data_IF_957810099593
#
_entry.id   IF_957810099593
#
_cell.length_a   1.000
_cell.length_b   1.000
_cell.length_c   1.000
_cell.angle_alpha   90.00
_cell.angle_beta   90.00
_cell.angle_gamma   90.00
#
_symmetry.space_group_name_H-M   'P 1'
#
loop_
_entity.id
_entity.type
_entity.pdbx_description
1 polymer ?
#
# COMPACT_ATOMS: atom_id res chain seq x y z
N UNK A 1 1.07 -11.78 -23.74
CA UNK A 1 1.06 -12.17 -22.22
C UNK A 1 2.40 -12.40 -21.52
N UNK A 2 2.85 -12.72 -21.94
CA UNK A 2 4.84 -13.52 -21.20
C UNK A 2 5.39 -12.28 -20.91
N UNK A 3 5.29 -11.29 -21.93
CA UNK A 3 6.46 -10.17 -21.86
C UNK A 3 5.96 -9.08 -20.55
N UNK A 4 4.95 -8.98 -20.12
CA UNK A 4 4.70 -7.67 -19.26
C UNK A 4 5.03 -8.37 -17.76
N UNK A 5 5.01 -9.63 -17.12
CA UNK A 5 5.59 -10.25 -15.80
C UNK A 5 7.02 -9.92 -16.12
N UNK A 6 7.88 -10.03 -16.82
CA UNK A 6 9.41 -9.78 -16.88
C UNK A 6 9.90 -9.05 -17.12
N UNK A 7 9.16 -7.84 -17.65
CA UNK A 7 9.57 -6.04 -17.64
C UNK A 7 9.34 -5.62 -16.45
N UNK A 8 8.31 -6.25 -15.38
CA UNK A 8 8.14 -5.98 -13.58
C UNK A 8 9.25 -5.86 -12.55
N UNK A 9 10.51 -6.44 -13.02
CA UNK A 9 11.30 -6.75 -11.90
C UNK A 9 12.21 -5.87 -11.63
N UNK A 10 11.64 -4.76 -10.22
CA UNK A 10 11.94 -3.60 -9.99
C UNK A 10 13.81 -4.49 -9.83
N UNK A 11 14.82 -3.83 -10.21
CA UNK A 11 16.28 -4.38 -9.86
C UNK A 11 16.55 -3.96 -8.73
N UNK A 12 17.20 -4.53 -7.93
CA UNK A 12 18.00 -4.33 -6.46
C UNK A 12 19.22 -3.92 -7.26
N UNK A 13 19.18 -2.96 -6.76
CA UNK A 13 20.64 -1.87 -6.33
C UNK A 13 20.63 -1.29 -5.24
N UNK A 14 21.45 -1.70 -3.98
CA UNK A 14 21.56 -1.47 -2.76
C UNK A 14 20.80 -0.07 -1.95
N UNK A 15 19.07 -0.21 -1.68
CA UNK A 15 18.52 0.58 -0.98
C UNK A 15 17.49 -0.03 -0.36
N UNK A 16 16.48 0.59 0.50
CA UNK A 16 14.93 -0.19 1.16
C UNK A 16 14.72 -0.40 -0.15
N UNK A 17 13.62 -0.64 0.13
CA UNK A 17 12.52 -0.98 -1.28
C UNK A 17 11.64 -0.58 -1.34
N UNK A 18 11.48 0.55 0.16
CA UNK A 18 9.94 1.09 0.75
C UNK A 18 10.75 2.77 1.11
N UNK A 19 10.43 3.55 0.30
CA UNK A 19 10.22 5.25 1.52
C UNK A 19 9.74 5.18 2.85
N UNK A 20 8.91 3.94 3.28
CA UNK A 20 8.44 4.38 4.37
C UNK A 20 8.97 3.02 5.40
N UNK A 21 9.60 3.40 6.70
CA UNK A 21 10.54 3.02 7.45
C UNK A 21 9.69 1.54 8.13
N UNK A 22 9.28 0.56 7.91
CA UNK A 22 8.48 -0.50 8.64
C UNK A 22 9.15 -0.79 9.53
N UNK A 23 10.53 -1.30 9.70
CA UNK A 23 10.93 -1.76 11.32
C UNK A 23 10.96 -0.93 12.16
N UNK A 24 11.18 0.58 12.48
CA UNK A 24 11.25 1.47 12.82
C UNK A 24 9.70 1.92 13.30
N UNK A 25 8.51 1.86 12.48
CA UNK A 25 7.26 2.23 13.06
C UNK A 25 6.56 0.96 13.94
N UNK A 26 6.95 -0.12 12.92
CA UNK A 26 6.39 -1.46 13.63
C UNK A 26 7.19 -2.09 15.12
N UNK A 27 8.17 -1.71 15.15
CA UNK A 27 9.12 -2.20 16.60
C UNK A 27 8.46 -1.53 17.54
N UNK A 28 7.84 0.17 17.52
CA UNK A 28 7.54 1.28 18.68
C UNK A 28 6.33 0.91 18.89
N UNK A 29 5.90 -0.06 18.09
CA UNK A 29 4.06 -0.92 18.50
C UNK A 29 4.41 -2.52 17.90
N UNK A 30 4.94 -3.34 18.36
CA UNK A 30 5.31 -4.46 18.16
C UNK A 30 3.76 -5.39 18.39
N UNK A 31 3.88 -6.22 16.84
CA UNK A 31 2.89 -7.23 16.87
C UNK A 31 3.25 -8.60 18.01
N UNK A 32 2.00 -9.12 18.79
CA UNK A 32 2.19 -10.18 18.96
C UNK A 32 2.23 -11.40 17.47
N UNK A 33 2.60 -12.38 17.52
CA UNK A 33 2.38 -13.65 16.78
C UNK A 33 1.25 -13.55 16.21
N UNK A 34 0.29 -13.58 16.88
CA UNK A 34 -1.16 -14.11 16.68
C UNK A 34 -1.90 -12.63 15.84
N UNK A 35 -1.10 -11.51 16.24
CA UNK A 35 -1.64 -10.07 15.23
C UNK A 35 -1.62 -10.09 14.16
N UNK A 36 -1.92 -9.32 13.19
CA UNK A 36 -2.05 -8.99 11.81
C UNK A 36 -0.97 -7.79 11.52
N UNK A 37 0.05 -7.84 11.08
CA UNK A 37 1.49 -6.77 10.96
C UNK A 37 0.72 -5.85 10.00
N UNK A 38 0.48 -6.41 8.68
CA UNK A 38 0.95 -5.95 7.22
C UNK A 38 -0.41 -7.18 6.72
N UNK A 39 -1.31 -6.16 6.08
CA UNK A 39 -2.47 -6.59 4.51
C UNK A 39 -2.56 -6.12 3.57
N UNK A 40 -1.13 -6.86 2.63
CA UNK A 40 -1.16 -6.47 1.39
C UNK A 40 -2.64 -6.69 0.32
N UNK A 41 -2.79 -5.14 -0.22
CA UNK A 41 -4.51 -5.31 -0.45
C UNK A 41 -3.94 -5.05 -2.16
N UNK A 42 -4.97 -5.92 -3.26
CA UNK A 42 -4.32 -6.14 -4.76
C UNK A 42 -2.97 -6.56 -4.34
N UNK A 43 -2.08 -6.79 -3.60
CA UNK A 43 -0.61 -7.54 -3.72
C UNK A 43 -0.26 -8.38 -4.82
N UNK A 44 -0.70 -8.93 -5.52
CA UNK A 44 -0.85 -9.64 -6.84
C UNK A 44 -0.11 -10.82 -5.82
N UNK A 45 1.20 -10.86 -6.52
CA UNK A 45 1.81 -12.49 -6.15
C UNK A 45 2.42 -11.95 -4.71
N UNK A 46 2.47 -11.22 -3.56
CA UNK A 46 3.07 -10.82 -2.87
C UNK A 46 4.26 -10.47 -2.51
N UNK A 47 4.86 -10.00 -3.66
CA UNK A 47 6.28 -9.50 -3.62
C UNK A 47 6.87 -8.65 -2.93
N UNK A 48 5.73 -7.86 -2.61
CA UNK A 48 5.68 -6.25 -1.75
C UNK A 48 6.22 -7.09 -0.06
N UNK A 49 5.26 -7.75 0.16
CA UNK A 49 5.01 -8.92 1.76
C UNK A 49 6.81 -9.52 1.48
N UNK A 50 7.16 -10.47 0.58
CA UNK A 50 8.62 -11.00 0.55
C UNK A 50 9.88 -9.48 0.82
N UNK A 51 10.06 -8.71 0.20
CA UNK A 51 10.55 -7.37 0.06
C UNK A 51 10.59 -7.35 1.70
N UNK A 52 9.27 -6.82 2.21
CA UNK A 52 9.47 -6.34 3.43
C UNK A 52 10.05 -7.50 4.58
N UNK A 53 9.40 -8.92 4.42
CA UNK A 53 10.00 -9.38 5.03
C UNK A 53 11.50 -9.85 4.84
N UNK A 54 11.97 -9.57 4.04
CA UNK A 54 13.60 -9.77 3.50
C UNK A 54 14.38 -8.25 4.86
N UNK A 55 13.89 -7.52 3.98
CA UNK A 55 14.44 -5.89 4.85
C UNK A 55 14.27 -5.72 6.48
N UNK A 56 12.94 -7.03 6.91
CA UNK A 56 13.06 -6.44 8.75
C UNK A 56 12.59 -7.92 8.78
N UNK A 57 13.44 -8.69 9.36
CA UNK A 57 12.89 -10.21 9.40
C UNK A 57 12.68 -10.35 10.97
N UNK A 58 12.93 -9.57 11.32
CA UNK A 58 12.85 -9.23 12.76
C UNK A 58 11.01 -8.49 13.24
N UNK A 59 10.73 -8.64 12.25
CA UNK A 59 9.08 -8.31 12.45
C UNK A 59 8.19 -9.54 12.61
N UNK A 60 7.47 -9.37 13.75
CA UNK A 60 6.73 -10.25 14.16
C UNK A 60 4.79 -10.09 13.95
N UNK A 61 4.62 -11.33 13.74
CA UNK A 61 2.83 -10.85 13.48
C UNK A 61 3.17 -11.56 11.87
N UNK A 62 1.74 -11.55 11.54
CA UNK A 62 0.99 -12.29 10.77
C UNK A 62 0.73 -11.12 8.94
N UNK A 63 1.58 -12.11 8.13
CA UNK A 63 1.21 -11.05 6.82
C UNK A 63 0.74 -11.74 6.19
N UNK A 64 -0.97 -10.72 5.63
CA UNK A 64 -1.93 -11.38 4.61
C UNK A 64 -1.47 -10.91 3.46
N UNK A 65 -1.53 -11.32 2.39
CA UNK A 65 -1.93 -11.04 0.81
C UNK A 65 -3.32 -11.06 0.31
N UNK A 66 -3.80 -10.21 0.08
CA UNK A 66 -5.01 -10.04 -0.49
C UNK A 66 -5.10 -9.71 -1.96
N UNK A 67 -5.73 -10.60 -2.80
CA UNK A 67 -6.17 -10.23 -4.26
C UNK A 67 -7.52 -10.79 -4.57
N UNK A 68 -7.82 -10.92 -5.73
CA UNK A 68 -8.78 -11.26 -6.59
C UNK A 68 -8.63 -13.35 -6.60
N UNK A 69 -9.98 -14.02 -6.19
CA UNK A 69 -9.63 -15.56 -6.22
C UNK A 69 -8.60 -16.31 -7.27
N UNK A 70 -8.60 -15.55 -8.59
CA UNK A 70 -7.73 -16.09 -10.03
C UNK A 70 -6.45 -15.59 -9.42
N UNK A 71 -6.37 -14.20 -9.02
CA UNK A 71 -4.68 -14.25 -8.86
C UNK A 71 -4.19 -14.62 -7.71
N UNK A 72 -5.09 -14.69 -6.63
CA UNK A 72 -4.45 -15.71 -5.28
C UNK A 72 -4.11 -17.26 -5.74
N UNK A 73 -5.07 -17.58 -6.43
CA UNK A 73 -4.74 -18.93 -6.98
C UNK A 73 -3.09 -19.35 -8.24
N UNK A 74 -3.09 -17.97 -9.10
CA UNK A 74 -2.33 -17.98 -9.44
C UNK A 74 -0.41 -17.66 -8.54
N UNK A 75 -0.63 -17.06 -8.07
CA UNK A 75 0.53 -17.02 -6.96
C UNK A 75 0.49 -17.90 -5.80
N UNK A 76 -0.29 -18.88 -5.27
CA UNK A 76 -0.55 -19.98 -4.80
C UNK A 76 0.26 -21.21 -5.87
N UNK A 77 0.08 -21.38 -6.74
CA UNK A 77 0.52 -22.31 -7.84
C UNK A 77 1.98 -21.80 -8.31
N UNK A 78 2.18 -20.49 -8.38
CA UNK A 78 3.69 -20.14 -8.30
C UNK A 78 4.81 -19.81 -7.05
N UNK A 79 4.10 -20.48 -5.96
CA UNK A 79 4.92 -20.72 -4.42
C UNK A 79 4.52 -19.45 -3.80
N UNK A 80 3.99 -19.03 -3.29
CA UNK A 80 3.67 -18.11 -2.03
C UNK A 80 4.54 -18.33 -1.01
N UNK A 81 5.28 -17.69 -0.10
CA UNK A 81 6.24 -18.41 1.07
C UNK A 81 4.97 -18.37 1.89
N UNK A 82 5.65 -19.44 3.09
CA UNK A 82 4.91 -19.98 4.00
C UNK A 82 4.12 -18.94 5.02
N UNK A 83 5.25 -18.12 5.14
CA UNK A 83 4.96 -17.44 6.13
C UNK A 83 3.53 -15.81 5.79
N UNK A 84 3.27 -16.58 4.46
CA UNK A 84 2.54 -15.15 3.46
C UNK A 84 1.06 -16.31 3.62
N UNK A 85 -0.14 -15.47 4.18
CA UNK A 85 -1.10 -16.00 4.52
C UNK A 85 -2.18 -15.45 3.31
N UNK A 86 -2.88 -16.01 2.35
CA UNK A 86 -3.48 -16.03 1.16
C UNK A 86 -4.96 -15.99 1.93
N UNK A 87 -5.31 -14.64 1.40
CA UNK A 87 -6.93 -13.80 1.73
C UNK A 87 -7.50 -13.92 -0.05
N UNK A 88 -8.37 -14.29 -0.53
CA UNK A 88 -9.55 -13.73 -1.79
C UNK A 88 -9.92 -12.86 -1.18
N UNK A 89 -10.26 -11.80 -2.26
CA UNK A 89 -10.76 -10.40 -1.56
C UNK A 89 -11.20 -9.92 -3.02
N UNK A 90 -11.63 -8.96 -3.20
CA UNK A 90 -12.17 -7.70 -4.18
C UNK A 90 -11.94 -6.93 -2.91
N UNK A 91 -11.25 -5.45 -2.99
CA UNK A 91 -11.42 -4.47 -2.26
C UNK A 91 -12.45 -3.58 -2.07
N UNK A 92 -13.62 -3.71 -3.39
CA UNK A 92 -14.80 -3.04 -3.34
C UNK A 92 -15.69 -4.18 -2.30
N UNK A 93 -15.08 -4.78 -1.62
CA UNK A 93 -15.93 -5.82 -0.80
C UNK A 93 -15.67 -4.89 0.72
N UNK A 94 -16.64 -5.37 1.66
CA UNK A 94 -15.24 -5.26 3.00
C UNK A 94 -14.29 -6.16 3.58
N UNK A 95 -13.65 -5.34 4.24
CA UNK A 95 -12.44 -5.42 4.29
C UNK A 95 -12.59 -6.67 5.50
N UNK A 96 -12.32 -8.05 5.13
CA UNK A 96 -12.62 -9.11 6.47
C UNK A 96 -11.41 -9.40 7.72
N UNK A 97 -10.16 -8.31 7.32
CA UNK A 97 -8.59 -8.12 8.45
C UNK A 97 -9.07 -7.42 9.14
N UNK A 98 -9.43 -7.23 10.62
CA UNK A 98 -9.42 -6.30 11.04
C UNK A 98 -8.57 -5.64 12.43
N UNK A 99 -8.26 -4.36 12.46
CA UNK A 99 -6.80 -4.68 13.16
C UNK A 99 -5.79 -4.53 12.58
N UNK A 100 -5.51 -4.29 12.13
CA UNK A 100 -3.82 -4.73 11.12
C UNK A 100 -3.43 -3.26 11.43
N UNK A 101 -1.98 -3.35 11.68
CA UNK A 101 -1.02 -2.92 12.07
C UNK A 101 -0.97 -1.51 10.53
N UNK A 102 -0.85 -2.39 9.53
CA UNK A 102 -0.88 -1.76 8.09
C UNK A 102 -1.60 -2.47 7.19
N UNK A 103 -2.58 -1.62 6.47
CA UNK A 103 -3.25 -2.17 5.15
C UNK A 103 -2.34 -0.94 4.23
N UNK A 104 -2.06 -1.75 3.58
CA UNK A 104 -0.61 -1.78 2.21
C UNK A 104 -1.59 -1.74 1.18
N UNK A 105 -1.27 -0.65 0.22
CA UNK A 105 -1.70 -0.37 -0.64
C UNK A 105 -0.64 0.19 -2.43
N UNK A 106 -0.59 -0.78 -3.33
CA UNK A 106 0.39 -0.55 -4.14
C UNK A 106 0.34 -0.47 -5.49
N UNK A 107 0.25 0.74 -5.96
CA UNK A 107 -0.04 0.89 -7.30
C UNK A 107 -1.83 0.48 -7.90
N UNK A 108 -2.62 0.98 -7.01
CA UNK A 108 -4.06 0.16 -6.78
C UNK A 108 -4.63 2.04 -7.64
N UNK A 109 -4.68 2.61 -7.08
CA UNK A 109 -5.12 4.22 -6.86
C UNK A 109 -5.35 4.85 -7.83
N UNK A 110 -4.14 4.75 -8.55
CA UNK A 110 -4.32 5.52 -9.79
C UNK A 110 -4.79 4.91 -10.93
N UNK A 111 -5.11 3.56 -11.03
CA UNK A 111 -6.17 2.59 -11.87
C UNK A 111 -7.74 3.31 -11.51
N UNK A 112 -8.23 3.99 -10.54
CA UNK A 112 -9.55 4.55 -10.31
C UNK A 112 -9.96 5.90 -9.83
N UNK A 113 -11.26 5.63 -10.33
CA UNK A 113 -11.45 7.59 -9.98
C UNK A 113 -11.28 7.47 -8.68
N UNK A 114 -12.09 9.08 -7.99
CA UNK A 114 -11.95 9.42 -6.72
C UNK A 114 -12.95 8.56 -6.34
N UNK A 115 -14.39 8.56 -6.53
CA UNK A 115 -15.32 7.85 -5.95
C UNK A 115 -15.01 6.39 -5.57
N UNK A 116 -14.40 5.47 -7.01
CA UNK A 116 -14.13 4.23 -6.49
C UNK A 116 -13.15 4.10 -5.34
N UNK A 117 -11.85 4.84 -5.75
CA UNK A 117 -11.00 5.52 -4.32
C UNK A 117 -11.45 5.28 -2.96
N UNK A 118 -12.35 6.12 -3.01
CA UNK A 118 -12.88 6.50 -1.56
C UNK A 118 -13.97 5.27 -1.24
N UNK A 119 -14.56 4.83 -2.30
CA UNK A 119 -14.98 3.29 -1.32
C UNK A 119 -13.86 2.18 -1.21
N UNK A 120 -12.72 1.78 -1.89
CA UNK A 120 -11.65 1.32 -1.15
C UNK A 120 -11.54 1.60 -0.12
N UNK A 121 -10.98 2.88 -0.01
CA UNK A 121 -10.67 3.34 1.84
C UNK A 121 -11.84 3.34 2.71
N UNK A 122 -12.83 3.63 2.27
CA UNK A 122 -14.35 3.34 3.42
C UNK A 122 -14.06 2.14 3.92
N UNK A 123 -13.92 1.14 3.18
CA UNK A 123 -14.15 -0.11 3.27
C UNK A 123 -12.93 -0.88 3.93
N UNK A 124 -11.83 -0.49 4.18
CA UNK A 124 -10.62 -0.33 4.87
C UNK A 124 -10.25 0.33 5.87
N UNK A 125 -10.95 0.98 5.69
CA UNK A 125 -11.17 2.26 7.25
C UNK A 125 -12.39 1.32 7.94
N UNK A 126 -13.14 0.61 7.69
CA UNK A 126 -14.36 0.27 8.78
C UNK A 126 -13.59 -0.94 9.20
N UNK A 127 -12.17 -1.60 8.99
CA UNK A 127 -11.69 -2.56 9.29
C UNK A 127 -10.67 -2.01 10.40
N UNK A 128 -9.77 -1.17 10.22
CA UNK A 128 -9.06 0.02 11.10
C UNK A 128 -9.76 -0.34 12.53
N UNK A 129 -8.12 0.00 13.38
CA UNK A 129 -8.36 0.06 14.64
C UNK A 129 -7.34 1.63 14.87
N UNK A 130 -7.58 2.20 15.85
CA UNK A 130 -7.19 3.39 16.55
C UNK A 130 -4.99 3.39 16.16
N UNK A 131 -4.98 2.54 16.15
CA UNK A 131 -2.90 2.34 16.10
C UNK A 131 -3.00 1.64 14.59
N UNK A 132 -3.86 1.49 13.65
CA UNK A 132 -4.01 1.30 12.06
C UNK A 132 -3.26 2.12 11.05
N UNK A 133 -2.66 1.79 10.04
CA UNK A 133 -2.21 2.73 9.11
C UNK A 133 -2.54 2.12 7.55
N UNK A 134 -3.21 3.05 7.04
CA UNK A 134 -3.13 2.77 5.38
C UNK A 134 -2.04 3.38 4.91
N UNK A 135 -1.08 2.69 4.33
CA UNK A 135 -0.27 3.18 3.74
C UNK A 135 -0.61 2.92 2.05
N UNK A 136 -0.10 3.84 1.12
CA UNK A 136 -0.57 3.76 0.31
C UNK A 136 1.00 4.22 -1.10
N UNK A 137 1.52 3.35 -1.40
CA UNK A 137 2.53 3.14 -2.33
C UNK A 137 2.07 3.86 -4.14
N UNK A 138 2.72 5.05 -4.04
CA UNK A 138 1.75 5.47 -5.56
C UNK A 138 2.51 6.82 -5.98
N UNK A 139 2.33 7.07 -7.22
CA UNK A 139 2.88 8.01 -7.24
C UNK A 139 2.54 9.48 -7.06
N UNK A 140 3.56 10.59 -6.42
CA UNK A 140 2.49 11.80 -5.81
C UNK A 140 3.39 12.55 -6.72
N UNK A 141 2.24 13.78 -7.66
CA UNK A 141 3.02 14.24 -8.54
C UNK A 141 3.26 15.88 -7.46
N UNK A 142 3.81 17.02 -7.60
CA UNK A 142 4.46 18.35 -7.05
C UNK A 142 3.16 18.94 -7.68
N UNK A 143 2.23 19.90 -6.60
CA UNK A 143 1.09 20.98 -6.65
C UNK A 143 1.80 21.94 -7.91
N UNK A 144 2.86 22.09 -7.92
CA UNK A 144 3.45 23.35 -8.71
C UNK A 144 4.69 22.48 -9.28
N UNK A 145 5.06 23.25 -10.55
CA UNK A 145 6.47 22.70 -11.32
C UNK A 145 6.62 21.52 -11.25
N UNK A 146 5.75 20.68 -11.94
CA UNK A 146 5.71 19.56 -12.33
C UNK A 146 6.57 18.97 -13.41
N UNK A 147 7.71 17.92 -12.95
CA UNK A 147 8.65 17.38 -13.84
C UNK A 147 8.34 17.02 -15.38
N UNK A 148 8.56 17.48 -16.27
CA UNK A 148 7.83 17.24 -17.78
C UNK A 148 8.11 15.17 -17.68
N UNK A 149 8.68 14.78 -17.05
CA UNK A 149 8.68 13.43 -16.93
C UNK A 149 7.57 12.41 -16.05
N UNK A 150 7.02 13.01 -15.11
CA UNK A 150 6.07 12.96 -14.31
C UNK A 150 4.93 13.65 -14.99
N UNK A 151 4.87 14.54 -15.48
CA UNK A 151 3.92 14.38 -16.31
C UNK A 151 3.71 13.97 -17.42
N UNK A 152 4.58 13.50 -18.31
CA UNK A 152 4.48 12.11 -19.07
C UNK A 152 4.08 10.65 -19.00
N UNK A 153 3.91 10.87 -17.46
CA UNK A 153 3.70 9.13 -17.11
C UNK A 153 2.16 9.27 -16.42
N UNK A 154 1.01 11.11 -16.45
CA UNK A 154 0.01 11.15 -16.36
C UNK A 154 -0.59 11.02 -17.08
N UNK A 155 -0.09 11.27 -18.28
CA UNK A 155 -0.85 11.54 -19.44
C UNK A 155 -0.91 10.10 -20.22
N UNK A 156 0.31 9.09 -19.74
CA UNK A 156 0.18 7.58 -20.09
C UNK A 156 -0.64 7.05 -19.17
N UNK A 157 -1.33 7.33 -18.10
CA UNK A 157 -2.20 6.65 -17.23
C UNK A 157 -3.54 7.51 -17.92
N UNK A 158 -3.63 8.38 -18.24
CA UNK A 158 -4.73 8.83 -18.29
C UNK A 158 -5.19 8.05 -19.86
N UNK A 159 -4.82 8.07 -20.77
CA UNK A 159 -4.51 7.07 -21.90
C UNK A 159 -5.38 5.46 -21.11
N UNK A 160 -5.17 4.72 -19.85
CA UNK A 160 -5.54 4.03 -19.87
C UNK A 160 -6.63 4.02 -18.75
N UNK A 161 -7.38 5.10 -19.01
CA UNK A 161 -8.47 5.80 -18.14
C UNK A 161 -7.89 5.78 -16.67
N UNK A 162 -6.76 5.87 -15.80
CA UNK A 162 -6.25 6.41 -14.75
C UNK A 162 -5.92 7.72 -14.68
N UNK A 163 -5.12 7.81 -13.61
CA UNK A 163 -5.10 9.27 -13.08
C UNK A 163 -4.29 9.50 -11.82
N UNK A 164 -2.93 10.18 -12.08
CA UNK A 164 -2.42 10.30 -11.12
C UNK A 164 -2.59 11.33 -10.28
N UNK A 165 -2.40 11.65 -9.13
CA UNK A 165 -2.57 12.79 -8.10
C UNK A 165 -1.67 13.24 -7.59
N UNK A 166 -1.92 14.56 -7.56
CA UNK A 166 -0.92 15.67 -6.45
C UNK A 166 -1.15 15.59 -4.71
N UNK A 167 -0.46 15.87 -4.11
CA UNK A 167 -0.29 15.29 -2.67
C UNK A 167 -1.66 16.44 -1.78
N UNK A 168 -2.17 17.69 -2.73
CA UNK A 168 -3.46 17.90 -2.04
C UNK A 168 -4.69 17.35 -2.61
N UNK A 169 -4.66 16.19 -4.13
CA UNK A 169 -5.56 15.60 -4.47
C UNK A 169 -5.53 14.01 -3.45
N UNK A 170 -4.90 14.35 -3.36
CA UNK A 170 -4.27 12.81 -2.18
C UNK A 170 -5.08 12.76 -0.73
N UNK A 171 -4.35 14.35 -0.83
CA UNK A 171 -5.44 14.73 1.08
C UNK A 171 -6.78 14.72 1.09
N UNK A 172 -7.34 15.45 -0.24
CA UNK A 172 -8.71 15.50 0.06
C UNK A 172 -9.37 13.95 -0.59
N UNK A 173 -8.72 13.45 -1.12
CA UNK A 173 -9.32 11.80 -1.55
C UNK A 173 -9.13 11.18 -0.13
N UNK A 174 -8.15 11.13 0.83
CA UNK A 174 -7.89 10.81 2.70
C UNK A 174 -9.32 11.40 3.04
N UNK A 175 -9.38 12.90 3.04
CA UNK A 175 -10.45 13.09 3.61
C UNK A 175 -11.80 13.11 3.29
N UNK A 176 -11.86 12.94 2.57
CA UNK A 176 -13.60 12.06 1.89
C UNK A 176 -13.76 10.97 2.58
N UNK A 177 -12.37 10.02 2.80
CA UNK A 177 -13.21 8.43 3.47
C UNK A 177 -13.21 9.20 4.49
N UNK A 178 -12.56 10.18 5.56
CA UNK A 178 -12.81 10.39 6.63
C UNK A 178 -11.23 9.68 7.05
N UNK A 179 -10.64 9.88 6.72
CA UNK A 179 -9.03 9.60 6.59
C UNK A 179 -7.96 10.72 7.05
N UNK A 180 -7.04 10.94 7.54
CA UNK A 180 -6.09 12.33 7.57
C UNK A 180 -4.45 11.52 7.13
N UNK A 181 -4.22 12.52 6.34
CA UNK A 181 -2.93 12.25 5.71
C UNK A 181 -1.69 13.21 6.51
N UNK A 182 -1.06 11.67 7.35
CA UNK A 182 -0.07 12.17 8.60
C UNK A 182 0.90 12.54 7.79
N UNK A 183 1.65 11.47 6.34
CA UNK A 183 2.81 12.14 6.15
C UNK A 183 3.27 11.68 4.94
N UNK A 184 4.03 12.44 3.62
CA UNK A 184 4.32 11.86 2.42
C UNK A 184 5.92 11.08 3.03
N UNK A 185 6.40 9.99 2.34
CA UNK A 185 7.24 9.46 2.53
C UNK A 185 8.31 9.79 1.29
N UNK A 186 9.16 10.19 0.90
CA UNK A 186 9.86 10.04 -0.40
C UNK A 186 11.00 9.00 0.07
N UNK A 187 11.22 8.40 -1.83
CA UNK A 187 12.89 7.76 -1.50
C UNK A 187 13.54 9.42 -2.07
N UNK A 188 14.89 8.46 -2.09
CA UNK A 188 16.23 8.89 -2.51
C UNK A 188 15.81 9.56 -3.95
N UNK A 189 14.92 8.42 -4.94
CA UNK A 189 14.75 8.97 -6.64
C UNK A 189 13.52 9.68 -6.31
N UNK A 190 13.43 10.66 -5.61
CA UNK A 190 12.20 11.34 -5.45
C UNK A 190 10.47 10.48 -5.61
N UNK A 191 9.23 11.42 -6.48
CA UNK A 191 8.21 10.69 -5.95
C UNK A 191 7.23 10.16 -6.73
N UNK A 192 8.25 9.43 -7.53
CA UNK A 192 7.97 7.80 -7.96
C UNK A 192 7.43 6.82 -7.55
N UNK A 193 7.62 6.27 -5.95
CA UNK A 193 7.93 5.71 -5.15
C UNK A 193 7.34 6.09 -3.94
N UNK A 194 6.78 7.09 -4.33
CA UNK A 194 6.37 7.81 -2.78
C UNK A 194 5.55 7.41 -2.05
N UNK A 195 5.50 6.92 -0.21
CA UNK A 195 4.11 6.31 0.51
C UNK A 195 3.48 7.40 1.31
N UNK A 196 2.08 7.56 0.89
CA UNK A 196 1.47 8.27 1.88
C UNK A 196 1.09 7.34 2.66
N UNK A 197 1.37 7.94 3.97
CA UNK A 197 0.93 7.32 5.38
C UNK A 197 -0.41 8.33 5.99
N UNK A 198 -1.33 7.31 6.13
CA UNK A 198 -2.84 7.88 6.20
C UNK A 198 -3.52 7.01 7.55
N UNK A 199 -4.21 8.07 8.29
CA UNK A 199 -4.45 7.02 9.58
C UNK A 199 -5.79 7.86 10.30
N UNK A 200 -6.31 7.43 11.11
CA UNK A 200 -7.62 7.51 11.68
C UNK A 200 -7.71 8.84 12.44
N UNK A 201 -8.41 10.36 12.22
CA UNK A 201 -8.99 11.06 13.14
C UNK A 201 -8.57 10.77 14.25
N UNK A 202 -7.31 11.30 15.30
CA UNK A 202 -7.30 10.82 16.68
C UNK A 202 -6.14 9.98 16.81
N UNK A 203 -5.30 9.21 15.59
CA UNK A 203 -4.57 8.52 15.69
C UNK A 203 -2.94 8.94 16.78
N UNK A 204 -2.95 8.21 17.68
CA UNK A 204 -1.58 8.26 18.35
C UNK A 204 -0.42 7.72 18.09
N UNK A 205 -0.48 6.96 17.07
CA UNK A 205 0.84 6.58 17.21
C UNK A 205 1.74 5.50 17.57
N UNK A 206 0.97 5.04 18.29
CA UNK A 206 0.57 3.47 19.24
C UNK A 206 -0.05 2.86 20.33
N UNK A 207 -0.06 1.70 20.36
CA UNK A 207 -1.71 1.71 21.26
C UNK A 207 -1.71 1.74 22.70
N UNK A 208 -0.60 2.28 23.29
CA UNK A 208 -0.04 2.83 24.68
C UNK A 208 -0.10 4.39 24.74
N UNK A 209 -0.56 4.82 23.64
CA UNK A 209 -0.55 6.69 23.49
C UNK A 209 0.68 7.19 23.86
#
# INVERSE_FOLDING_TARGET
>A
MKSFNTGMRVGKIGRRASAFPFGDVLELDPCQEDEVAIVDVGGGRGQSLETIREDWPLLKGRFVLQDLPDVIKDAEAKGVPEFIETCPLSFFDKQPVSGARIYYFRRIFHCWTNEKSRQILENTKAAMDEYSRVLIADMVLPDINCPRDLAMQDLNMMSLGGMERSESDWRRLLESAGLSLRKVWLNEDGPKHAVLEAVLPGFKGHRLG
#
